data_IF_341385359060
#
_entry.id   IF_341385359060
#
_cell.length_a   1.000
_cell.length_b   1.000
_cell.length_c   1.000
_cell.angle_alpha   90.00
_cell.angle_beta   90.00
_cell.angle_gamma   90.00
#
_symmetry.space_group_name_H-M   'P 1'
#
loop_
_entity.id
_entity.type
_entity.pdbx_description
1 polymer ?
#
# COMPACT_ATOMS: atom_id res chain seq x y z
N UNK A 1 12.93 -23.20 -2.86
CA UNK A 1 12.69 -23.32 -4.12
C UNK A 1 11.31 -22.88 -4.58
N UNK A 2 11.29 -21.22 -5.21
CA UNK A 2 10.22 -20.48 -5.28
C UNK A 2 10.34 -20.45 -7.30
N UNK A 3 10.57 -22.23 -8.01
CA UNK A 3 10.53 -21.85 -9.25
C UNK A 3 8.91 -22.54 -9.82
N UNK A 4 8.16 -21.79 -9.36
CA UNK A 4 7.26 -22.01 -10.11
C UNK A 4 6.43 -21.02 -10.71
N UNK A 5 5.70 -21.18 -11.73
CA UNK A 5 4.88 -20.02 -12.39
C UNK A 5 3.89 -19.95 -11.33
N UNK A 6 4.06 -18.17 -10.89
CA UNK A 6 2.72 -18.07 -10.43
C UNK A 6 1.51 -17.54 -11.41
N UNK A 7 0.55 -18.38 -11.45
CA UNK A 7 -0.57 -18.14 -12.44
C UNK A 7 -1.11 -16.24 -12.65
N UNK A 8 -0.50 -15.58 -11.60
CA UNK A 8 -0.91 -13.94 -11.70
C UNK A 8 0.11 -13.37 -11.48
N UNK A 9 1.88 -13.67 -12.01
CA UNK A 9 2.71 -13.19 -12.34
C UNK A 9 3.01 -13.19 -13.59
N UNK A 10 4.01 -11.63 -13.89
CA UNK A 10 3.68 -11.21 -15.12
C UNK A 10 5.61 -11.21 -15.78
N UNK A 11 6.60 -11.66 -14.73
CA UNK A 11 8.00 -11.58 -14.76
C UNK A 11 8.38 -11.74 -13.39
N UNK A 12 8.98 -13.21 -13.42
CA UNK A 12 9.50 -13.61 -11.93
C UNK A 12 11.68 -13.16 -12.59
N UNK A 13 12.52 -12.59 -11.98
CA UNK A 13 13.50 -12.60 -12.10
C UNK A 13 14.30 -12.99 -10.84
N UNK A 14 15.05 -14.02 -10.98
CA UNK A 14 15.82 -14.19 -9.23
C UNK A 14 17.09 -12.99 -9.81
N UNK A 15 17.00 -12.42 -8.77
CA UNK A 15 18.39 -11.33 -8.28
C UNK A 15 19.71 -12.33 -7.94
N UNK A 16 18.90 -12.37 -6.38
CA UNK A 16 20.50 -13.03 -5.69
C UNK A 16 19.93 -13.36 -4.47
N UNK A 17 20.58 -14.95 -3.79
CA UNK A 17 20.57 -15.34 -2.21
C UNK A 17 19.01 -15.58 -2.22
N UNK A 18 18.21 -15.81 -3.24
CA UNK A 18 16.62 -16.25 -2.97
C UNK A 18 15.78 -15.17 -3.13
N UNK A 19 16.00 -13.79 -3.87
CA UNK A 19 15.60 -12.49 -3.85
C UNK A 19 14.82 -12.95 -5.42
N UNK A 20 13.65 -12.54 -5.36
CA UNK A 20 13.33 -12.28 -6.55
C UNK A 20 12.43 -11.14 -6.78
N UNK A 21 12.45 -10.46 -7.83
CA UNK A 21 11.52 -9.61 -8.38
C UNK A 21 10.83 -9.60 -9.82
N UNK A 22 9.50 -9.62 -9.02
CA UNK A 22 8.24 -9.28 -9.79
C UNK A 22 7.84 -8.18 -10.61
N UNK A 23 8.28 -8.26 -11.24
CA UNK A 23 8.20 -6.90 -11.98
C UNK A 23 6.93 -6.92 -12.91
N UNK A 24 6.01 -5.44 -13.57
CA UNK A 24 5.23 -5.40 -14.17
C UNK A 24 5.31 -4.54 -14.60
N UNK A 25 6.17 -3.21 -14.67
CA UNK A 25 6.44 -1.98 -15.54
C UNK A 25 8.00 -1.53 -14.71
N UNK A 26 8.49 -1.46 -15.45
CA UNK A 26 10.29 -0.78 -15.27
C UNK A 26 10.61 0.18 -14.27
N UNK A 27 9.73 0.27 -13.33
CA UNK A 27 10.10 1.57 -11.84
C UNK A 27 11.18 1.23 -11.05
N UNK A 28 11.48 0.10 -10.15
CA UNK A 28 12.28 -0.43 -9.73
C UNK A 28 13.63 -0.53 -10.31
N UNK A 29 14.92 0.36 -10.33
CA UNK A 29 15.73 0.50 -10.81
C UNK A 29 17.35 -0.16 -9.85
N UNK A 30 17.79 -1.22 -10.00
CA UNK A 30 18.90 -1.83 -9.08
C UNK A 30 20.17 -0.62 -9.13
N UNK A 31 20.25 -0.35 -8.11
CA UNK A 31 21.44 0.69 -7.83
C UNK A 31 22.95 -0.06 -7.63
N UNK A 32 22.69 -0.94 -6.71
CA UNK A 32 23.94 -1.33 -6.38
C UNK A 32 23.84 -3.22 -6.01
N UNK A 33 25.16 -3.92 -5.97
CA UNK A 33 25.40 -5.43 -5.53
C UNK A 33 26.47 -5.28 -4.70
N UNK A 34 26.41 -5.55 -3.39
CA UNK A 34 27.66 -6.08 -3.02
C UNK A 34 26.97 -7.10 -2.22
N UNK A 35 28.20 -8.21 -1.62
CA UNK A 35 27.67 -9.10 -0.77
C UNK A 35 26.86 -9.03 -0.01
N UNK A 36 25.67 -9.72 0.07
CA UNK A 36 24.71 -9.20 1.35
C UNK A 36 23.68 -7.91 1.29
N UNK A 37 24.01 -7.31 0.43
CA UNK A 37 23.49 -6.34 0.22
C UNK A 37 22.64 -5.40 -1.28
N UNK A 38 21.42 -5.73 -1.03
CA UNK A 38 20.74 -4.96 -2.66
C UNK A 38 20.28 -3.94 -2.51
N UNK A 39 20.81 -3.04 -3.25
CA UNK A 39 19.98 -1.38 -3.03
C UNK A 39 18.92 -1.14 -4.22
N UNK A 40 17.91 -0.92 -4.72
CA UNK A 40 16.93 -0.15 -5.50
C UNK A 40 16.33 1.29 -5.07
N UNK A 41 16.38 1.97 -6.48
CA UNK A 41 15.45 2.79 -6.21
C UNK A 41 13.94 2.99 -7.12
N UNK A 42 12.91 3.72 -6.00
CA UNK A 42 11.64 3.60 -6.64
C UNK A 42 11.26 4.98 -6.93
N UNK A 43 11.03 5.30 -8.28
CA UNK A 43 10.68 6.68 -8.16
C UNK A 43 9.02 6.35 -9.45
N UNK A 44 8.32 7.03 -8.25
CA UNK A 44 7.05 7.79 -8.88
C UNK A 44 6.97 8.80 -9.23
N UNK A 45 6.34 9.24 -10.91
CA UNK A 45 6.82 10.01 -11.75
C UNK A 45 5.75 11.28 -10.90
N UNK A 46 4.43 10.92 -10.95
CA UNK A 46 3.13 11.68 -10.38
C UNK A 46 3.55 12.41 -8.65
N UNK A 47 3.62 11.68 -8.04
CA UNK A 47 4.02 11.74 -6.90
C UNK A 47 5.19 13.20 -6.52
N UNK A 48 6.21 12.54 -7.56
CA UNK A 48 7.62 13.65 -7.38
C UNK A 48 8.64 12.49 -6.29
N UNK A 49 8.15 11.43 -6.11
CA UNK A 49 9.02 10.72 -4.99
C UNK A 49 9.70 9.62 -5.33
N UNK A 50 10.96 9.66 -4.92
CA UNK A 50 12.17 8.38 -4.90
C UNK A 50 11.66 7.44 -3.43
N UNK A 51 11.63 6.58 -3.61
CA UNK A 51 12.02 5.33 -2.57
C UNK A 51 13.23 4.70 -2.88
N UNK A 52 13.85 5.14 -1.56
CA UNK A 52 15.17 3.96 -1.56
C UNK A 52 14.70 3.45 -1.15
N UNK A 53 15.30 1.61 -1.53
CA UNK A 53 15.07 0.36 -0.64
C UNK A 53 16.36 0.20 -0.24
N UNK A 54 17.12 -0.50 0.70
CA UNK A 54 18.34 -1.27 0.89
C UNK A 54 18.13 -2.30 1.77
N UNK A 55 18.55 -3.52 1.22
CA UNK A 55 18.15 -4.73 1.81
C UNK A 55 19.19 -5.33 2.43
N UNK A 56 19.63 -5.79 3.50
CA UNK A 56 20.39 -6.55 3.61
C UNK A 56 20.19 -7.97 4.77
N UNK A 57 21.03 -8.82 4.06
CA UNK A 57 20.72 -10.48 4.26
C UNK A 57 21.93 -10.72 5.09
N UNK A 58 22.08 -11.86 6.00
CA UNK A 58 22.77 -12.46 6.48
C UNK A 58 21.99 -13.89 6.56
N UNK A 59 20.80 -14.09 5.91
CA UNK A 59 19.79 -15.69 5.91
C UNK A 59 19.75 -15.67 4.70
N UNK A 60 19.60 -17.79 4.42
CA UNK A 60 19.19 -18.43 3.77
C UNK A 60 17.46 -18.01 3.53
N UNK A 61 17.03 -16.82 3.59
CA UNK A 61 15.59 -16.78 3.79
C UNK A 61 15.46 -16.29 2.43
N UNK A 62 14.33 -16.41 1.97
CA UNK A 62 13.90 -15.34 0.28
C UNK A 62 13.04 -14.36 0.91
N UNK A 63 13.05 -13.11 -0.34
CA UNK A 63 12.39 -11.91 -0.43
C UNK A 63 11.43 -12.01 -1.83
N UNK A 64 10.43 -11.52 -1.73
CA UNK A 64 9.90 -11.50 -2.99
C UNK A 64 9.47 -9.84 -3.05
N UNK A 65 9.76 -9.32 -4.24
CA UNK A 65 9.62 -7.77 -4.33
C UNK A 65 8.63 -7.76 -5.54
N UNK A 66 7.54 -6.78 -5.48
CA UNK A 66 7.65 -6.03 -6.70
C UNK A 66 6.78 -4.48 -6.37
N UNK A 67 6.76 -3.97 -8.01
CA UNK A 67 6.00 -2.68 -8.11
C UNK A 67 4.84 -3.23 -8.73
N UNK A 68 4.31 -2.12 -8.49
CA UNK A 68 2.35 -2.16 -8.96
C UNK A 68 2.24 -3.98 -9.16
N UNK A 69 2.35 -4.81 -7.90
CA UNK A 69 1.93 -5.60 -7.77
C UNK A 69 0.36 -5.82 -7.40
N UNK A 70 -0.53 -6.72 -8.65
CA UNK A 70 -1.78 -6.67 -8.20
C UNK A 70 -1.76 -8.20 -8.98
N UNK A 71 -3.67 -8.61 -8.73
CA UNK A 71 -3.72 -9.80 -9.44
C UNK A 71 -4.59 -9.55 -10.08
N UNK A 72 -4.04 -10.15 -11.32
CA UNK A 72 -4.42 -10.24 -12.81
C UNK A 72 -5.91 -10.68 -13.13
N UNK A 73 -6.46 -11.03 -12.40
CA UNK A 73 -7.88 -11.54 -12.12
C UNK A 73 -9.36 -10.87 -11.97
N UNK A 74 -8.43 -9.77 -11.08
CA UNK A 74 -9.43 -9.01 -9.97
C UNK A 74 -8.75 -7.65 -9.66
N UNK A 75 -7.73 -7.13 -9.91
CA UNK A 75 -6.87 -5.97 -9.51
C UNK A 75 -6.47 -4.64 -10.32
N UNK A 76 -7.33 -4.12 -10.61
CA UNK A 76 -7.03 -2.35 -11.65
C UNK A 76 -6.60 -1.69 -10.82
N UNK A 77 -5.97 -1.41 -9.23
CA UNK A 77 -5.24 -0.80 -8.50
C UNK A 77 -4.23 -1.85 -7.77
N UNK A 78 -2.91 -0.88 -7.87
CA UNK A 78 -1.72 -1.70 -7.42
C UNK A 78 -0.75 -0.81 -6.28
N UNK A 79 -0.13 -1.16 -5.61
CA UNK A 79 0.36 -0.10 -4.73
C UNK A 79 1.97 -0.28 -5.53
N UNK A 80 2.67 0.96 -5.15
CA UNK A 80 4.07 1.11 -6.00
C UNK A 80 4.76 0.35 -5.55
N UNK A 81 5.17 -0.14 -4.45
CA UNK A 81 5.87 -0.68 -3.78
C UNK A 81 5.33 -1.96 -2.35
N UNK A 82 5.28 -4.11 -2.85
CA UNK A 82 5.56 -4.63 -2.09
C UNK A 82 6.36 -5.34 -1.94
N UNK A 83 6.81 -5.87 -0.69
CA UNK A 83 7.82 -6.83 -0.44
C UNK A 83 7.30 -7.73 0.46
N UNK A 84 7.92 -9.12 0.45
CA UNK A 84 7.37 -10.50 1.20
C UNK A 84 8.56 -11.03 1.63
N UNK A 85 8.80 -10.89 3.20
CA UNK A 85 10.19 -11.64 3.49
C UNK A 85 9.34 -12.82 3.71
N UNK A 86 10.36 -14.10 3.26
CA UNK A 86 9.63 -15.21 4.08
C UNK A 86 10.68 -16.04 4.92
N UNK A 87 10.23 -16.45 6.14
CA UNK A 87 11.51 -17.28 6.92
C UNK A 87 11.08 -18.29 6.12
N UNK A 88 12.10 -19.38 5.79
CA UNK A 88 11.30 -20.82 5.34
C UNK A 88 11.72 -21.37 6.67
N UNK A 89 12.44 -21.48 7.68
CA UNK A 89 12.22 -22.60 8.54
C UNK A 89 11.07 -22.75 9.08
N UNK A 90 10.42 -21.08 9.50
CA UNK A 90 9.43 -21.41 10.06
C UNK A 90 7.78 -21.04 9.26
N UNK A 91 8.18 -21.43 7.86
CA UNK A 91 7.10 -20.80 6.78
C UNK A 91 6.27 -19.56 7.53
N UNK A 92 6.92 -18.37 7.73
CA UNK A 92 6.40 -17.44 8.39
C UNK A 92 6.81 -16.52 7.04
N UNK A 93 5.74 -15.28 6.93
CA UNK A 93 6.00 -13.86 6.20
C UNK A 93 5.66 -13.08 6.63
N UNK A 94 6.26 -11.80 6.77
CA UNK A 94 6.47 -10.44 6.98
C UNK A 94 6.42 -9.63 5.53
N UNK A 95 5.32 -9.29 5.11
CA UNK A 95 4.67 -8.15 4.11
C UNK A 95 4.86 -6.85 4.14
N UNK A 96 5.58 -6.30 4.23
CA UNK A 96 5.45 -4.72 3.76
C UNK A 96 4.64 -4.60 2.40
N UNK A 97 3.63 -2.75 2.34
CA UNK A 97 2.91 -2.79 1.45
C UNK A 97 2.64 -0.93 1.17
N UNK A 98 3.52 -0.37 0.56
CA UNK A 98 4.15 0.69 0.45
C UNK A 98 3.40 1.43 -0.54
N UNK A 99 2.58 2.54 -0.74
CA UNK A 99 2.34 3.27 -1.42
C UNK A 99 3.02 5.20 -1.80
N UNK A 100 3.50 5.66 -2.80
CA UNK A 100 3.96 6.60 -2.80
C UNK A 100 2.76 7.70 -3.25
N UNK A 101 2.53 8.90 -2.72
CA UNK A 101 1.44 9.99 -2.15
C UNK A 101 2.37 11.24 -2.37
N UNK A 102 1.96 12.09 -3.53
CA UNK A 102 2.61 13.76 -3.40
C UNK A 102 1.80 14.28 -2.12
N UNK A 103 0.30 14.58 -1.73
CA UNK A 103 0.07 14.63 -0.54
C UNK A 103 -1.37 13.45 0.11
N UNK A 104 -1.49 13.46 1.12
CA UNK A 104 -2.46 12.78 1.69
C UNK A 104 -3.06 13.65 1.93
N UNK A 105 -4.45 13.87 2.37
CA UNK A 105 -5.21 14.47 2.87
C UNK A 105 -6.20 15.42 2.44
N UNK A 106 -5.80 15.62 1.16
CA UNK A 106 -5.89 17.26 0.60
C UNK A 106 -7.61 16.29 -0.68
N UNK A 107 -7.69 15.68 -0.92
CA UNK A 107 -8.79 14.97 -1.59
C UNK A 107 -9.23 13.54 -0.99
N UNK A 108 -10.29 13.42 -0.65
CA UNK A 108 -11.30 12.09 -0.37
C UNK A 108 -10.71 11.46 -1.26
N UNK A 109 -10.86 11.69 -2.22
CA UNK A 109 -10.72 10.56 -3.56
C UNK A 109 -9.18 9.76 -3.59
N UNK A 110 -8.20 10.38 -2.90
CA UNK A 110 -6.53 10.13 -2.52
C UNK A 110 -6.91 9.01 -1.38
N UNK A 111 -7.83 9.41 -0.60
CA UNK A 111 -7.58 8.45 0.32
C UNK A 111 -8.79 6.64 0.02
N UNK A 112 -9.60 7.39 -0.54
CA UNK A 112 -10.63 6.38 -1.03
C UNK A 112 -9.25 5.59 -1.92
N UNK A 113 -8.84 6.11 -2.89
CA UNK A 113 -7.89 5.16 -4.23
C UNK A 113 -6.97 4.60 -3.07
N UNK A 114 -5.79 5.26 -2.23
CA UNK A 114 -5.19 4.47 -0.86
C UNK A 114 -5.50 3.24 -0.35
N UNK A 115 -7.00 3.13 0.02
CA UNK A 115 -7.61 2.26 0.70
C UNK A 115 -7.50 1.30 -0.14
N UNK A 116 -8.05 1.24 -1.45
CA UNK A 116 -8.52 0.29 -2.23
C UNK A 116 -7.25 -0.55 -2.95
N UNK A 117 -5.67 0.27 -3.37
CA UNK A 117 -4.79 -0.24 -3.61
C UNK A 117 -4.58 -0.83 -2.28
N UNK A 118 -4.27 -0.60 -1.58
CA UNK A 118 -4.38 -1.81 0.01
C UNK A 118 -5.06 -3.07 0.03
N UNK A 119 -6.27 -2.62 0.04
CA UNK A 119 -7.58 -4.11 0.22
C UNK A 119 -6.79 -4.93 -1.05
N UNK A 120 -6.55 -4.05 -2.16
CA UNK A 120 -5.79 -5.14 -3.29
C UNK A 120 -5.06 -5.77 -2.90
N UNK A 121 -3.61 -5.32 -2.63
CA UNK A 121 -2.63 -5.45 -1.84
C UNK A 121 -2.73 -6.51 -1.01
N UNK A 122 -3.52 -6.66 -0.21
CA UNK A 122 -3.68 -7.66 0.79
C UNK A 122 -3.94 -8.96 -0.07
N UNK A 123 -5.19 -8.26 -0.66
CA UNK A 123 -5.48 -9.87 -1.50
C UNK A 123 -4.63 -10.43 -1.74
N UNK A 124 -3.79 -9.96 -2.33
CA UNK A 124 -2.66 -10.27 -3.55
C UNK A 124 -1.44 -11.24 -2.82
N UNK A 125 -1.37 -10.48 -1.45
CA UNK A 125 -0.04 -11.19 -0.77
C UNK A 125 -0.85 -12.65 -0.11
N UNK A 126 -2.06 -12.50 0.19
CA UNK A 126 -2.39 -13.97 0.89
C UNK A 126 -2.81 -14.64 -0.05
N UNK A 127 -2.84 -14.43 -1.19
CA UNK A 127 -2.73 -15.39 -2.29
C UNK A 127 -1.52 -16.22 -2.40
N UNK A 128 -0.43 -15.41 -2.63
CA UNK A 128 0.85 -15.49 -2.93
C UNK A 128 1.27 -16.45 -1.53
N UNK A 129 0.79 -16.02 -0.85
CA UNK A 129 1.75 -16.81 0.99
C UNK A 129 0.56 -18.18 0.61
N UNK A 130 -0.85 -18.18 0.16
CA UNK A 130 -1.64 -19.34 0.19
C UNK A 130 -1.09 -20.24 -0.34
N UNK A 131 -0.86 -19.84 -1.50
CA UNK A 131 0.01 -21.04 -2.57
C UNK A 131 1.79 -21.70 -2.09
N UNK A 132 1.99 -20.49 -1.49
CA UNK A 132 3.26 -21.10 -1.14
C UNK A 132 3.23 -22.09 0.53
N UNK A 133 2.28 -22.00 0.79
CA UNK A 133 1.71 -22.82 1.68
C UNK A 133 2.46 -22.05 3.62
N UNK A 134 2.47 -20.89 3.26
CA UNK A 134 3.17 -19.79 4.05
C UNK A 134 2.22 -19.28 4.94
N UNK A 135 2.43 -19.32 6.24
CA UNK A 135 1.69 -18.25 6.96
C UNK A 135 2.12 -17.10 7.14
N UNK A 136 1.03 -15.69 7.06
CA UNK A 136 1.49 -14.76 7.24
C UNK A 136 1.49 -13.96 8.63
N UNK A 137 2.59 -14.01 9.20
CA UNK A 137 2.74 -13.17 10.85
C UNK A 137 2.43 -11.98 10.51
N UNK A 138 2.83 -11.20 9.81
CA UNK A 138 2.19 -9.57 10.22
C UNK A 138 1.77 -8.80 8.19
N UNK A 139 1.19 -7.74 8.26
CA UNK A 139 1.43 -7.15 7.04
C UNK A 139 0.93 -5.60 7.83
N UNK A 140 2.57 -5.08 7.25
CA UNK A 140 2.64 -3.58 7.42
C UNK A 140 2.05 -2.58 6.16
N UNK A 141 1.07 -1.67 6.85
CA UNK A 141 0.79 -0.88 4.89
C UNK A 141 1.64 0.48 5.72
N UNK A 142 2.07 1.12 4.55
CA UNK A 142 2.61 2.12 4.84
C UNK A 142 2.36 3.40 3.65
N UNK A 143 2.39 4.64 3.81
CA UNK A 143 2.05 5.65 2.78
C UNK A 143 3.04 6.82 3.07
N UNK A 144 4.37 6.72 1.62
CA UNK A 144 5.38 8.26 2.01
C UNK A 144 4.47 9.07 1.18
N UNK A 145 4.62 10.22 1.90
CA UNK A 145 4.17 11.51 0.88
C UNK A 145 5.01 12.60 1.16
N UNK A 146 4.82 13.81 0.39
CA UNK A 146 5.57 15.19 1.21
C UNK A 146 5.15 16.09 1.84
N UNK A 147 3.24 15.61 1.90
CA UNK A 147 2.69 16.02 2.99
C UNK A 147 1.49 15.09 3.39
N UNK A 148 1.16 15.08 4.21
CA UNK A 148 0.26 13.86 5.14
C UNK A 148 -0.27 15.05 5.99
N UNK A 149 -1.81 15.61 5.31
CA UNK A 149 -2.68 16.71 5.85
C UNK A 149 -3.55 15.83 6.92
N UNK A 150 -3.27 15.71 8.21
CA UNK A 150 -3.95 15.27 9.00
C UNK A 150 -5.71 16.41 9.55
N UNK A 151 -5.51 17.63 9.33
CA UNK A 151 -6.78 19.06 9.03
C UNK A 151 -7.44 18.39 8.54
N UNK A 152 -7.03 18.48 6.89
CA UNK A 152 -7.77 18.01 5.87
C UNK A 152 -8.58 16.63 6.15
N UNK A 153 -7.97 15.58 6.32
CA UNK A 153 -8.68 14.62 6.35
C UNK A 153 -10.27 14.52 8.09
N UNK A 154 -9.96 15.67 8.53
CA UNK A 154 -10.71 16.05 9.45
C UNK A 154 -11.71 16.50 9.44
N UNK A 155 -11.10 17.66 8.61
CA UNK A 155 -12.41 18.76 7.57
C UNK A 155 -13.12 17.80 7.04
N UNK A 156 -13.16 16.49 6.01
CA UNK A 156 -13.51 15.97 5.32
C UNK A 156 -14.86 15.21 6.34
N UNK A 157 -14.39 13.91 7.02
CA UNK A 157 -15.31 13.56 8.39
C UNK A 157 -16.53 14.88 8.84
N UNK A 158 -15.48 16.01 9.41
CA UNK A 158 -17.00 17.20 9.43
C UNK A 158 -18.25 17.26 8.52
N UNK A 159 -17.55 17.42 7.48
CA UNK A 159 -18.20 17.43 6.22
C UNK A 159 -19.16 16.23 5.63
N UNK A 160 -18.72 15.02 5.99
CA UNK A 160 -19.72 13.66 5.21
C UNK A 160 -20.19 13.63 6.78
N UNK A 161 -20.24 13.74 7.97
CA UNK A 161 -20.91 13.87 9.01
C UNK A 161 -22.55 14.66 8.93
N UNK A 162 -21.69 16.24 8.77
CA UNK A 162 -22.59 16.94 8.29
C UNK A 162 -23.79 16.57 6.66
N UNK A 163 -23.34 16.20 5.75
CA UNK A 163 -24.13 15.62 4.73
C UNK A 163 -24.79 14.48 5.27
N UNK A 164 -24.98 13.16 5.77
CA UNK A 164 -24.88 11.83 6.35
C UNK A 164 -26.36 12.36 6.96
N UNK A 165 -26.14 13.35 8.21
CA UNK A 165 -27.19 13.92 8.64
C UNK A 165 -28.05 14.86 7.78
N UNK A 166 -27.98 15.93 7.18
CA UNK A 166 -28.70 16.70 5.93
C UNK A 166 -29.92 15.16 5.10
N UNK A 167 -29.14 14.00 5.07
CA UNK A 167 -29.65 13.53 3.89
C UNK A 167 -30.88 12.49 4.32
N UNK A 168 -30.39 11.81 5.65
CA UNK A 168 -31.39 11.37 6.87
C UNK A 168 -32.27 12.04 7.25
N UNK A 169 -32.12 13.47 7.41
CA UNK A 169 -33.64 14.51 7.27
C UNK A 169 -34.43 14.00 6.31
N UNK A 170 -35.82 13.76 6.79
CA UNK A 170 -36.51 13.41 5.63
C UNK A 170 -37.58 14.53 4.86
N UNK A 171 -36.86 15.60 5.22
CA UNK A 171 -37.90 16.70 5.05
C UNK A 171 -36.89 17.78 4.01
N UNK A 172 -35.61 17.36 3.99
CA UNK A 172 -35.19 18.23 3.00
C UNK A 172 -34.73 18.17 1.34
N UNK A 173 -35.84 18.78 0.53
CA UNK A 173 -35.74 18.88 -0.77
C UNK A 173 -34.58 18.20 -1.56
N UNK A 174 -35.38 16.99 -2.35
CA UNK A 174 -34.12 16.37 -3.42
C UNK A 174 -32.75 17.59 -3.81
N UNK A 175 -33.21 18.61 -4.19
CA UNK A 175 -31.93 19.09 -5.00
C UNK A 175 -31.08 19.62 -3.97
N UNK A 176 -31.76 20.16 -2.49
CA UNK A 176 -30.81 20.70 -1.61
C UNK A 176 -29.71 19.70 -1.26
N UNK A 177 -30.14 18.28 -1.01
CA UNK A 177 -29.44 16.70 -1.14
C UNK A 177 -28.12 16.98 -2.07
N UNK A 178 -28.83 17.04 -3.31
CA UNK A 178 -27.83 17.17 -4.78
C UNK A 178 -26.90 17.93 -4.71
N UNK A 179 -27.18 19.15 -4.30
CA UNK A 179 -26.29 20.56 -4.12
C UNK A 179 -24.96 20.31 -3.17
N UNK A 180 -25.52 19.42 -1.79
CA UNK A 180 -24.37 19.52 -0.85
C UNK A 180 -24.04 17.99 -1.34
N UNK A 181 -24.23 17.02 -1.77
CA UNK A 181 -23.26 16.07 -2.17
C UNK A 181 -22.69 16.48 -3.42
N UNK A 182 -22.91 17.08 -4.38
CA UNK A 182 -21.75 17.91 -5.66
C UNK A 182 -20.81 18.43 -4.90
N UNK A 183 -20.98 19.37 -3.80
CA UNK A 183 -19.79 20.44 -3.50
C UNK A 183 -18.85 19.47 -2.58
N UNK A 184 -19.17 18.33 -1.71
CA UNK A 184 -18.12 17.68 -1.19
C UNK A 184 -17.87 16.63 -1.98
N UNK A 185 -17.93 16.46 -3.20
CA UNK A 185 -17.62 15.01 -3.64
C UNK A 185 -18.01 13.86 -3.21
N UNK A 186 -19.41 14.19 -2.74
CA UNK A 186 -19.55 12.63 -1.50
C UNK A 186 -19.75 11.37 -2.54
N UNK A 187 -18.91 10.42 -1.43
CA UNK A 187 -19.09 9.32 -1.84
C UNK A 187 -19.86 8.62 -1.01
N UNK A 188 -20.78 7.58 -1.23
CA UNK A 188 -21.56 6.99 -0.22
C UNK A 188 -21.00 5.75 0.55
N UNK A 189 -21.09 5.79 1.91
CA UNK A 189 -20.21 4.57 3.02
C UNK A 189 -18.47 5.05 2.95
N UNK A 190 -18.16 6.42 3.15
CA UNK A 190 -17.09 6.62 2.53
C UNK A 190 -16.84 7.60 4.02
N UNK A 191 -17.76 7.67 5.38
CA UNK A 191 -17.71 8.35 6.80
C UNK A 191 -16.80 7.77 7.41
N UNK A 192 -17.47 5.84 7.33
CA UNK A 192 -16.51 4.92 7.72
C UNK A 192 -14.97 4.95 7.79
N UNK A 193 -14.81 4.88 6.48
CA UNK A 193 -13.12 5.04 6.06
C UNK A 193 -12.37 5.67 6.41
N UNK A 194 -13.01 7.34 5.88
CA UNK A 194 -12.00 8.47 6.23
C UNK A 194 -11.62 8.23 8.02
N UNK A 195 -13.08 8.17 9.25
CA UNK A 195 -12.57 7.88 10.30
C UNK A 195 -11.91 6.71 10.76
N UNK A 196 -11.52 5.31 9.97
CA UNK A 196 -10.72 4.72 10.23
C UNK A 196 -9.63 5.14 9.70
N UNK A 197 -9.35 6.14 8.63
CA UNK A 197 -8.14 6.58 8.18
C UNK A 197 -7.41 7.51 9.14
N UNK A 198 -8.47 7.98 9.36
CA UNK A 198 -7.48 9.57 10.39
C UNK A 198 -7.39 8.41 11.73
N UNK A 199 -7.47 7.25 12.19
CA UNK A 199 -7.03 6.41 13.05
C UNK A 199 -5.51 5.57 12.52
N UNK A 200 -5.63 5.93 11.63
CA UNK A 200 -4.78 5.24 10.90
C UNK A 200 -4.98 4.01 10.64
N UNK A 201 -6.27 3.67 10.69
CA UNK A 201 -6.69 1.87 10.13
C UNK A 201 -7.45 1.59 9.02
N UNK A 202 -7.12 0.98 8.30
CA UNK A 202 -8.23 0.31 7.04
C UNK A 202 -9.60 -0.85 7.96
N UNK A 203 -10.10 -1.06 7.89
CA UNK A 203 -10.90 -2.34 7.70
C UNK A 203 -11.53 -3.35 6.36
N UNK A 204 -10.77 -4.59 6.40
CA UNK A 204 -10.66 -5.50 5.19
C UNK A 204 -10.98 -6.82 5.74
N UNK A 205 -11.81 -7.59 5.04
CA UNK A 205 -12.40 -8.91 5.39
C UNK A 205 -12.41 -8.86 7.00
N UNK A 206 -13.49 -7.82 7.48
CA UNK A 206 -13.17 -7.99 9.42
C UNK A 206 -12.61 -7.66 10.09
N UNK A 207 -11.04 -7.73 9.68
CA UNK A 207 -9.79 -7.30 10.06
C UNK A 207 -9.48 -6.30 9.90
N UNK A 208 -8.81 -5.31 11.23
CA UNK A 208 -8.44 -4.20 11.00
C UNK A 208 -6.95 -3.99 10.81
N UNK A 209 -6.37 -3.05 9.47
CA UNK A 209 -5.01 -3.26 9.68
C UNK A 209 -4.56 -1.83 9.74
N UNK A 210 -3.26 -1.77 10.65
CA UNK A 210 -2.71 -0.57 10.96
C UNK A 210 -1.92 0.01 9.92
N UNK A 211 -1.58 1.67 9.13
CA UNK A 211 -0.98 2.04 8.30
C UNK A 211 0.35 2.61 8.81
N UNK A 212 1.04 3.32 8.39
CA UNK A 212 2.08 4.12 9.23
C UNK A 212 2.68 5.47 7.62
N UNK A 213 2.07 6.72 8.23
CA UNK A 213 2.39 7.49 7.12
C UNK A 213 3.53 8.14 7.32
N UNK A 214 4.97 8.33 6.33
CA UNK A 214 6.08 8.78 6.24
C UNK A 214 5.96 9.89 5.38
N UNK A 215 6.56 11.32 6.23
CA UNK A 215 6.37 12.44 5.55
C UNK A 215 8.06 12.52 4.91
N UNK A 216 8.33 12.98 3.58
CA UNK A 216 9.85 13.36 3.24
C UNK A 216 9.09 14.38 2.39
N UNK A 217 9.83 15.74 3.12
CA UNK A 217 9.66 17.16 2.47
C UNK A 217 10.42 17.18 0.82
N UNK A 218 11.97 16.17 1.02
CA UNK A 218 12.64 16.46 0.27
C UNK A 218 12.27 15.48 -1.22
N UNK A 219 10.62 14.85 -1.01
CA UNK A 219 10.58 13.75 -2.32
C UNK A 219 11.84 12.44 -2.10
N UNK A 220 12.12 12.27 -1.75
CA UNK A 220 13.19 11.34 -1.42
C UNK A 220 13.23 10.66 0.22
N UNK A 221 12.54 9.35 0.44
CA UNK A 221 12.75 8.26 1.47
C UNK A 221 13.07 7.15 1.42
N UNK A 222 13.79 6.86 3.00
CA UNK A 222 14.83 5.33 2.29
C UNK A 222 13.94 4.41 3.37
N UNK A 223 13.55 3.25 2.81
CA UNK A 223 13.97 2.11 3.83
C UNK A 223 14.89 1.14 3.62
N UNK A 224 15.60 0.94 4.99
CA UNK A 224 16.32 -0.26 5.28
C UNK A 224 15.78 -1.29 5.88
N UNK A 225 15.87 -2.57 5.24
CA UNK A 225 15.60 -3.95 5.58
C UNK A 225 16.89 -4.65 6.19
N UNK A 226 16.73 -5.20 7.53
CA UNK A 226 17.65 -5.69 8.03
C UNK A 226 17.11 -6.89 8.42
N UNK A 227 17.78 -8.60 7.19
CA UNK A 227 16.68 -9.65 7.59
C UNK A 227 15.58 -9.59 7.41
N UNK A 228 15.37 -9.06 6.68
CA UNK A 228 13.93 -8.75 5.87
C UNK A 228 12.56 -8.23 7.08
N UNK A 229 13.27 -7.32 7.51
CA UNK A 229 12.76 -6.77 8.66
C UNK A 229 12.91 -5.33 8.60
N UNK A 230 12.02 -4.51 8.44
CA UNK A 230 12.14 -2.50 8.73
C UNK A 230 12.96 -1.88 10.09
N UNK A 231 13.92 -1.48 9.42
CA UNK A 231 14.78 -0.57 10.66
C UNK A 231 14.21 0.47 10.89
#
# INVERSE_FOLDING_TARGET
MIAGNIPCLTTISKLENDFYLVNQKNVLTKITDKENCLKFKLYEKEAQQTLLLTFETDSTDCGLFGSECCNRYDCQKAVDFCYMYIVSKDKKAFCYICDLKKTVGNGVEVIQHLVEQWMSSIRYVKSVCAYYFVNIERIFLSVVSTMYNEDGIKRFIEEYTNAEQNINQSKVPTFIQNKAKKNIRYIPGMLPVLERFFRREILFENQIYQFEPYVSAGGEYSMSFVNGILQ
#
